data_IF_528450620444
#
_entry.id   IF_528450620444
#
_cell.length_a   1.000
_cell.length_b   1.000
_cell.length_c   1.000
_cell.angle_alpha   90.00
_cell.angle_beta   90.00
_cell.angle_gamma   90.00
#
_symmetry.space_group_name_H-M   'P 1'
#
loop_
_entity.id
_entity.type
_entity.pdbx_description
1 polymer ?
#
# COMPACT_ATOMS: atom_id res chain seq x y z
N UNK A 1 18.03 34.71 30.15
CA UNK A 1 17.44 35.08 29.04
C UNK A 1 16.30 36.22 29.55
N UNK A 2 15.93 36.39 28.81
CA UNK A 2 14.51 37.87 28.91
C UNK A 2 13.35 36.48 28.67
N UNK A 3 12.27 36.69 29.20
CA UNK A 3 11.04 36.73 29.09
C UNK A 3 10.58 36.24 28.11
N UNK A 4 10.32 37.51 27.26
CA UNK A 4 10.22 37.82 25.91
C UNK A 4 11.01 36.74 25.09
N UNK A 5 12.36 36.35 25.07
CA UNK A 5 12.83 35.81 24.54
C UNK A 5 12.45 34.44 24.88
N UNK A 6 12.17 34.03 25.27
CA UNK A 6 11.65 32.65 25.83
C UNK A 6 10.30 32.41 24.96
N UNK A 7 9.21 33.13 25.13
CA UNK A 7 8.18 33.52 24.73
C UNK A 7 7.96 33.34 23.44
N UNK A 8 8.90 34.25 22.49
CA UNK A 8 9.13 34.37 21.19
C UNK A 8 9.94 33.25 20.85
N UNK A 9 10.71 32.38 20.91
CA UNK A 9 11.34 31.27 20.99
C UNK A 9 10.05 30.20 20.90
N UNK A 10 9.16 30.29 21.67
CA UNK A 10 8.40 28.88 22.15
C UNK A 10 6.88 29.02 20.94
N UNK A 11 6.81 29.96 20.20
CA UNK A 11 5.91 30.87 19.76
C UNK A 11 6.11 30.89 18.25
N UNK A 12 7.60 30.81 18.08
CA UNK A 12 8.05 30.69 16.53
C UNK A 12 8.47 28.87 16.15
N UNK A 13 8.81 27.86 17.64
CA UNK A 13 9.00 26.34 17.60
C UNK A 13 7.81 25.88 17.10
N UNK A 14 6.73 26.30 18.03
CA UNK A 14 5.12 25.58 17.54
C UNK A 14 4.78 26.19 16.63
N UNK A 15 4.84 27.64 15.95
CA UNK A 15 4.01 27.44 14.53
C UNK A 15 5.12 26.91 13.37
N UNK A 16 6.53 26.89 13.57
CA UNK A 16 7.03 25.68 12.49
C UNK A 16 6.55 24.64 12.83
N UNK A 17 6.56 24.07 14.04
CA UNK A 17 6.22 22.53 14.43
C UNK A 17 4.77 22.20 13.47
N UNK A 18 3.80 23.19 13.86
CA UNK A 18 2.08 23.26 13.30
C UNK A 18 2.29 23.13 11.47
N UNK A 19 3.22 23.65 11.09
CA UNK A 19 3.73 24.19 9.43
C UNK A 19 4.65 22.35 9.33
N UNK A 20 5.17 22.30 9.67
CA UNK A 20 5.67 20.94 9.69
C UNK A 20 4.49 19.40 9.76
N UNK A 21 3.66 19.88 10.48
CA UNK A 21 2.68 18.67 10.68
C UNK A 21 2.02 18.89 9.61
N UNK A 22 1.45 20.20 8.74
CA UNK A 22 0.79 20.60 7.88
C UNK A 22 1.37 19.93 6.33
N UNK A 23 2.69 20.31 6.18
CA UNK A 23 3.75 19.63 4.96
C UNK A 23 3.70 18.18 4.85
N UNK A 24 3.71 17.36 6.19
CA UNK A 24 3.76 15.38 6.09
C UNK A 24 2.45 15.36 6.01
N UNK A 25 0.68 15.85 6.38
CA UNK A 25 0.01 15.67 5.81
C UNK A 25 -0.56 15.92 4.69
N UNK A 26 0.34 16.48 3.90
CA UNK A 26 0.43 16.95 2.78
C UNK A 26 0.90 15.19 1.77
N UNK A 27 1.93 15.51 2.18
CA UNK A 27 2.92 14.39 1.47
C UNK A 27 1.99 13.00 2.12
N UNK A 28 1.67 12.89 2.86
CA UNK A 28 0.98 11.16 3.16
C UNK A 28 -0.33 11.64 2.46
N UNK A 29 -1.16 12.43 2.03
CA UNK A 29 -1.94 12.48 1.27
C UNK A 29 -1.67 12.17 -0.09
N UNK A 30 -0.90 12.68 -0.84
CA UNK A 30 0.06 12.80 -1.83
C UNK A 30 0.92 11.41 -2.15
N UNK A 31 1.18 10.46 -1.39
CA UNK A 31 1.96 8.98 -1.29
C UNK A 31 0.58 8.31 -1.40
N UNK A 32 -0.75 8.97 -0.46
CA UNK A 32 -1.70 7.70 -0.56
C UNK A 32 -3.05 7.79 -2.29
N UNK A 33 -2.46 9.11 -2.98
CA UNK A 33 -3.31 9.38 -3.87
C UNK A 33 -2.23 8.36 -5.06
N UNK A 34 -1.20 8.96 -5.22
CA UNK A 34 0.11 7.59 -6.21
C UNK A 34 0.05 6.43 -5.85
N UNK A 35 -0.37 6.02 -4.40
CA UNK A 35 -0.85 4.54 -4.53
C UNK A 35 -1.88 3.69 -4.97
N UNK A 36 -2.82 4.68 -4.70
CA UNK A 36 -4.03 4.20 -5.48
C UNK A 36 -3.91 4.36 -6.93
N UNK A 37 -2.91 5.63 -7.49
CA UNK A 37 -2.85 5.59 -9.42
C UNK A 37 -2.12 4.13 -9.22
N UNK A 38 -1.02 3.65 -8.51
CA UNK A 38 -0.96 2.16 -9.04
C UNK A 38 -1.22 0.87 -8.96
N UNK A 39 -2.33 1.17 -7.55
CA UNK A 39 -3.37 0.23 -7.63
C UNK A 39 -4.28 -0.05 -8.79
N UNK A 40 -4.08 1.23 -9.90
CA UNK A 40 -5.45 0.95 -10.88
C UNK A 40 -4.55 0.88 -11.73
N UNK A 41 -2.96 1.10 -12.33
CA UNK A 41 -2.84 0.70 -13.10
C UNK A 41 -1.74 -1.25 -13.10
N UNK A 42 -2.31 -1.31 -11.44
CA UNK A 42 -2.00 -2.85 -11.80
C UNK A 42 -3.41 -3.54 -11.86
N UNK A 43 -4.36 -2.89 -11.79
CA UNK A 43 -5.73 -3.76 -11.96
C UNK A 43 -5.93 -3.92 -13.16
N UNK A 44 -4.89 -3.09 -14.13
CA UNK A 44 -5.36 -2.94 -15.70
C UNK A 44 -4.52 -3.83 -15.98
N UNK A 45 -3.74 -4.52 -16.03
CA UNK A 45 -2.41 -5.74 -15.96
C UNK A 45 -2.89 -7.11 -16.12
N UNK A 46 -2.75 -7.79 -17.08
CA UNK A 46 -3.50 -9.35 -16.95
C UNK A 46 -2.01 -10.88 -16.81
N UNK A 47 -1.03 -9.97 -16.65
CA UNK A 47 0.24 -10.90 -16.81
C UNK A 47 1.50 -10.24 -16.37
N UNK A 48 2.15 -10.97 -15.61
CA UNK A 48 3.61 -10.20 -14.95
C UNK A 48 4.35 -9.13 -15.86
N UNK A 49 4.61 -9.01 -16.81
CA UNK A 49 4.77 -8.71 -17.75
C UNK A 49 4.40 -7.42 -18.13
N UNK A 50 3.01 -7.25 -17.81
CA UNK A 50 2.36 -5.94 -17.84
C UNK A 50 2.44 -5.26 -16.67
N UNK A 51 2.29 -6.09 -15.76
CA UNK A 51 2.64 -5.92 -14.39
C UNK A 51 3.95 -4.78 -14.34
N UNK A 52 4.98 -5.31 -14.75
CA UNK A 52 6.02 -4.56 -14.27
C UNK A 52 6.18 -3.57 -15.47
N UNK A 53 5.30 -3.83 -16.59
CA UNK A 53 5.32 -2.12 -17.63
C UNK A 53 4.42 -1.56 -16.74
N UNK A 54 3.91 -1.30 -16.18
CA UNK A 54 2.66 -0.85 -15.25
C UNK A 54 3.51 -0.13 -14.31
N UNK A 55 4.11 -0.75 -13.60
CA UNK A 55 4.92 -0.45 -12.43
C UNK A 55 6.19 0.78 -12.83
N UNK A 56 6.74 0.20 -14.09
CA UNK A 56 8.04 1.52 -14.90
C UNK A 56 7.44 2.51 -15.53
N UNK A 57 6.62 2.85 -16.08
CA UNK A 57 5.55 4.05 -16.22
C UNK A 57 5.38 4.56 -15.07
N UNK A 58 4.81 4.06 -14.05
CA UNK A 58 4.41 4.66 -12.76
C UNK A 58 5.58 5.27 -12.12
N UNK A 59 6.97 4.55 -11.75
CA UNK A 59 7.64 4.92 -11.25
C UNK A 59 8.71 6.06 -11.92
N UNK A 60 8.39 6.00 -13.38
CA UNK A 60 9.39 7.14 -14.05
C UNK A 60 8.45 8.12 -13.01
N UNK A 61 7.17 8.51 -13.88
CA UNK A 61 6.19 9.70 -13.54
C UNK A 61 6.42 10.39 -11.99
N UNK A 62 6.92 9.49 -11.16
CA UNK A 62 6.19 9.75 -9.78
C UNK A 62 7.55 9.72 -8.56
N UNK A 63 8.72 8.21 -8.93
CA UNK A 63 9.76 8.44 -8.19
C UNK A 63 10.66 9.55 -7.92
N UNK A 64 10.46 10.70 -8.28
CA UNK A 64 11.08 11.99 -8.06
C UNK A 64 10.43 12.81 -7.28
N UNK A 65 9.23 12.45 -7.36
CA UNK A 65 7.79 13.33 -6.51
C UNK A 65 8.19 12.78 -4.48
N UNK A 66 8.21 11.46 -5.01
CA UNK A 66 8.23 10.53 -3.69
C UNK A 66 9.45 10.18 -2.85
N UNK A 67 10.80 10.36 -3.52
CA UNK A 67 12.03 10.50 -3.36
C UNK A 67 12.47 9.31 -3.15
N UNK A 68 11.91 8.74 -4.01
CA UNK A 68 12.98 7.08 -3.67
C UNK A 68 14.22 6.92 -3.50
N UNK A 69 15.28 6.31 -2.95
CA UNK A 69 16.51 6.04 -2.89
C UNK A 69 16.88 4.75 -4.08
N UNK A 70 16.15 3.71 -4.52
CA UNK A 70 16.33 2.82 -4.94
C UNK A 70 15.47 3.11 -6.44
N UNK A 71 15.83 2.25 -7.59
CA UNK A 71 15.60 2.04 -8.86
C UNK A 71 14.43 1.33 -8.60
N UNK A 72 13.75 1.38 -10.25
CA UNK A 72 12.31 0.46 -10.13
C UNK A 72 12.30 -0.81 -10.32
N UNK A 73 13.82 -1.26 -10.94
CA UNK A 73 14.48 -2.81 -11.20
C UNK A 73 14.55 -3.13 -9.00
N UNK A 74 15.31 -2.16 -8.59
CA UNK A 74 15.69 -3.20 -7.18
C UNK A 74 14.44 -2.95 -6.41
N UNK A 75 13.52 -1.94 -6.72
CA UNK A 75 12.31 -2.04 -5.70
C UNK A 75 11.01 -3.63 -6.18
N UNK A 76 11.42 -4.09 -7.38
CA UNK A 76 10.68 -4.73 -7.90
C UNK A 76 10.89 -6.11 -7.69
N UNK A 77 12.51 -6.47 -7.98
CA UNK A 77 13.41 -8.11 -7.73
C UNK A 77 13.09 -7.74 -5.98
N UNK A 78 13.03 -6.56 -5.26
CA UNK A 78 12.77 -7.04 -3.57
C UNK A 78 11.19 -6.97 -3.60
N UNK A 79 10.54 -7.00 -4.33
CA UNK A 79 8.82 -7.11 -4.04
C UNK A 79 9.12 -8.78 -4.02
N UNK A 80 9.48 -9.20 -5.18
CA UNK A 80 9.06 -10.68 -5.30
C UNK A 80 10.32 -11.64 -4.26
N UNK A 81 11.17 -11.16 -3.48
CA UNK A 81 11.98 -11.89 -2.72
C UNK A 81 13.14 -11.98 -3.14
N UNK A 82 13.69 -11.54 -4.22
CA UNK A 82 14.92 -10.91 -4.99
C UNK A 82 16.05 -11.18 -3.97
N UNK A 83 17.09 -11.59 -3.46
CA UNK A 83 18.02 -11.99 -2.85
C UNK A 83 18.91 -10.50 -1.96
N UNK A 84 18.07 -9.63 -1.78
CA UNK A 84 18.72 -8.54 -1.12
C UNK A 84 17.89 -7.71 -0.48
N UNK A 85 17.47 -8.67 0.23
CA UNK A 85 16.50 -7.80 1.67
C UNK A 85 17.40 -6.41 2.14
N UNK A 86 16.84 -5.39 2.68
CA UNK A 86 17.44 -4.20 3.03
C UNK A 86 18.09 -4.64 4.88
N UNK A 87 17.88 -5.42 5.08
CA UNK A 87 18.23 -6.01 6.25
C UNK A 87 19.44 -6.71 6.33
N UNK A 88 20.50 -6.11 7.19
CA UNK A 88 21.46 -6.55 7.72
C UNK A 88 22.79 -6.51 6.96
N UNK A 89 24.00 -5.51 7.13
CA UNK A 89 25.15 -6.04 7.23
C UNK A 89 25.73 -7.47 7.92
N UNK A 90 25.74 -8.23 7.37
CA UNK A 90 26.36 -9.66 8.01
C UNK A 90 27.33 -10.22 7.48
N UNK A 91 28.61 -9.77 7.25
CA UNK A 91 29.69 -10.89 6.55
C UNK A 91 29.29 -12.20 6.65
N UNK A 92 28.80 -13.46 6.04
CA UNK A 92 29.18 -14.50 5.85
C UNK A 92 28.29 -15.09 6.70
N UNK A 93 27.34 -16.17 6.59
CA UNK A 93 27.33 -17.47 6.54
C UNK A 93 26.30 -18.71 5.33
N UNK A 94 26.75 -19.30 4.88
CA UNK A 94 26.01 -20.00 3.89
C UNK A 94 25.08 -21.15 4.52
N UNK A 95 24.03 -20.73 4.71
CA UNK A 95 23.15 -21.80 5.18
C UNK A 95 21.39 -21.68 4.42
N UNK A 96 21.38 -22.36 3.61
CA UNK A 96 20.19 -23.11 2.83
C UNK A 96 18.95 -22.92 4.28
N UNK A 97 17.70 -22.24 3.74
CA UNK A 97 16.49 -21.85 4.49
C UNK A 97 15.53 -22.46 3.52
N UNK A 98 15.38 -23.58 2.90
CA UNK A 98 14.34 -24.12 2.72
C UNK A 98 12.95 -23.80 2.94
N UNK A 99 12.48 -22.51 2.13
CA UNK A 99 10.69 -22.38 3.01
C UNK A 99 9.82 -23.66 2.12
N UNK A 100 8.74 -24.15 3.07
CA UNK A 100 7.88 -25.42 2.66
C UNK A 100 7.05 -24.71 2.27
N UNK A 101 6.60 -24.78 0.56
CA UNK A 101 5.11 -24.23 -0.66
C UNK A 101 4.17 -24.75 0.52
N UNK A 102 3.13 -23.51 1.24
CA UNK A 102 2.09 -23.70 1.22
C UNK A 102 1.15 -24.10 0.59
N UNK A 103 0.83 -24.95 0.04
CA UNK A 103 -0.38 -25.49 -0.75
C UNK A 103 -1.59 -25.41 -0.48
N UNK A 104 -2.05 -24.19 -0.96
CA UNK A 104 -3.51 -23.85 -1.46
C UNK A 104 -4.43 -24.63 -1.92
N UNK A 105 -5.24 -25.03 -0.77
CA UNK A 105 -6.14 -26.31 -0.92
C UNK A 105 -7.03 -25.79 -1.70
N UNK A 106 -7.33 -26.29 -2.92
CA UNK A 106 -9.00 -25.79 -4.03
C UNK A 106 -9.42 -27.02 -3.98
N UNK A 107 -10.52 -27.25 -2.78
CA UNK A 107 -11.61 -27.57 -2.67
C UNK A 107 -13.11 -27.35 -2.87
N UNK A 108 -12.98 -27.81 -4.47
CA UNK A 108 -14.31 -27.46 -5.03
C UNK A 108 -15.15 -28.45 -4.42
N UNK A 109 -16.31 -28.13 -3.99
CA UNK A 109 -17.13 -29.11 -3.60
C UNK A 109 -18.99 -28.66 -3.98
N UNK A 110 -19.25 -29.07 -5.20
CA UNK A 110 -20.38 -28.85 -5.88
C UNK A 110 -21.10 -30.41 -5.28
N UNK A 111 -22.40 -30.28 -4.28
CA UNK A 111 -23.49 -31.04 -4.48
C UNK A 111 -24.92 -30.17 -3.59
N UNK A 112 -25.47 -30.12 -4.57
CA UNK A 112 -26.99 -30.44 -4.14
C UNK A 112 -27.93 -29.56 -3.24
N UNK A 113 -29.08 -29.02 -4.33
CA UNK A 113 -30.62 -29.11 -3.43
C UNK A 113 -30.88 -29.59 -1.86
N UNK A 114 -31.19 -28.03 -1.80
CA UNK A 114 -32.82 -28.49 -0.59
C UNK A 114 -33.84 -27.53 -0.90
N UNK A 115 -34.95 -27.53 -1.16
CA UNK A 115 -36.61 -26.98 -1.37
C UNK A 115 -37.20 -26.94 -0.07
N UNK A 116 -37.38 -25.25 0.04
CA UNK A 116 -38.43 -24.63 1.04
C UNK A 116 -38.75 -23.44 0.97
N UNK A 117 -39.87 -23.01 0.52
CA UNK A 117 -40.80 -22.46 0.92
C UNK A 117 -41.12 -20.79 0.91
N UNK A 118 -41.75 -20.37 -0.11
CA UNK A 118 -42.58 -19.24 -0.09
C UNK A 118 -43.15 -18.37 0.92
N UNK A 119 -42.54 -17.39 1.11
CA UNK A 119 -42.92 -16.49 1.76
C UNK A 119 -43.84 -15.16 0.78
N UNK A 120 -45.12 -15.44 1.16
CA UNK A 120 -46.43 -14.88 0.54
C UNK A 120 -46.11 -13.21 0.91
N UNK A 121 -45.52 -12.31 0.41
CA UNK A 121 -45.52 -11.27 0.51
C UNK A 121 -47.26 -10.50 0.03
N UNK A 122 -47.80 -10.61 1.18
CA UNK A 122 -49.26 -9.83 1.30
C UNK A 122 -49.24 -8.06 1.60
N UNK A 123 -49.81 -7.59 0.59
CA UNK A 123 -49.59 -6.09 0.35
C UNK A 123 -50.24 -5.37 1.18
N UNK A 124 -50.44 -4.18 1.64
CA UNK A 124 -51.40 -2.85 2.46
C UNK A 124 -50.80 -2.23 3.61
N UNK A 125 -49.76 -1.62 3.56
CA UNK A 125 -50.09 -0.66 4.41
C UNK A 125 -50.30 0.99 3.05
N UNK A 126 -51.34 1.13 2.84
CA UNK A 126 -52.15 2.40 1.91
C UNK A 126 -51.47 3.69 2.64
N UNK A 127 -51.00 4.51 2.07
CA UNK A 127 -50.52 6.07 2.20
C UNK A 127 -51.97 6.60 1.96
N UNK A 128 -52.74 7.14 2.25
CA UNK A 128 -53.78 8.42 2.44
C UNK A 128 -55.18 7.95 2.06
#
# INVERSE_FOLDING_TARGET
MSVEFEKAKTDVLGHIESLLEEIEQEIALSHQEKYALLEDAFGSASDVDELRVAFDQWFMEHSDDIGFDHDADEIWDHALGGEHSYATGDDGDEDDVVFEEVATDDDEDDDDDDDVEDDVFDDEDENY
#
